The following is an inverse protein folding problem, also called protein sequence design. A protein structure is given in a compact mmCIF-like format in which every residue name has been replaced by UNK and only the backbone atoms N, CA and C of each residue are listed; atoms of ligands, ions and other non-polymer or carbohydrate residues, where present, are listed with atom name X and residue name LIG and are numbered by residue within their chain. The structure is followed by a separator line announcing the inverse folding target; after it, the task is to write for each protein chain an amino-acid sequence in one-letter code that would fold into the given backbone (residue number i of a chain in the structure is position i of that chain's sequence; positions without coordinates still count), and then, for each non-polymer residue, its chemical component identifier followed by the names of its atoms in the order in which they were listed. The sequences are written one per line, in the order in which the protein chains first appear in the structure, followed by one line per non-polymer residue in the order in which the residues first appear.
data_IF_343462489494
#
_entry.id   IF_343462489494
#
_cell.length_a   1.000
_cell.length_b   1.000
_cell.length_c   1.000
_cell.angle_alpha   90.00
_cell.angle_beta   90.00
_cell.angle_gamma   90.00
#
_symmetry.space_group_name_H-M   'P 1'
#
loop_
_entity.id
_entity.type
_entity.pdbx_description
1 polymer ?
#
# COMPACT_ATOMS: atom_id res chain seq x y z
N UNK A 1 24.82 51.44 27.56
CA UNK A 1 24.74 50.37 27.71
C UNK A 1 23.93 49.37 27.82
N UNK A 2 22.44 49.55 28.29
CA UNK A 2 21.18 49.25 28.44
C UNK A 2 20.31 48.70 27.88
N UNK A 3 21.06 49.15 26.41
CA UNK A 3 19.78 48.81 24.93
C UNK A 3 20.60 47.41 24.06
N UNK A 4 21.76 47.61 24.42
CA UNK A 4 22.31 46.43 24.21
C UNK A 4 22.61 44.96 24.88
N UNK A 5 22.24 45.31 25.99
CA UNK A 5 21.49 44.41 26.85
C UNK A 5 20.08 43.66 26.55
N UNK A 6 19.13 44.85 26.33
CA UNK A 6 18.08 44.68 25.88
C UNK A 6 17.69 43.39 24.59
N UNK A 7 18.52 43.88 23.74
CA UNK A 7 18.73 43.47 22.26
C UNK A 7 19.21 42.13 22.25
N UNK A 8 19.69 41.50 22.91
CA UNK A 8 20.62 40.10 23.63
C UNK A 8 19.45 39.17 24.26
N UNK A 9 18.82 40.17 25.38
CA UNK A 9 17.43 39.75 25.90
C UNK A 9 16.50 38.73 25.29
N UNK A 10 15.80 40.11 23.76
CA UNK A 10 15.04 39.65 22.37
C UNK A 10 15.55 38.60 21.99
N UNK A 11 16.97 38.27 21.68
CA UNK A 11 17.59 37.18 20.28
C UNK A 11 17.47 35.72 21.80
N UNK A 12 18.05 36.10 22.49
CA UNK A 12 17.86 35.01 23.47
C UNK A 12 16.61 34.41 23.73
N UNK A 13 15.29 34.99 23.89
CA UNK A 13 14.40 34.80 23.76
C UNK A 13 13.78 33.81 22.74
N UNK A 14 14.48 35.04 21.81
CA UNK A 14 13.28 34.35 20.46
C UNK A 14 13.98 32.61 20.35
N UNK A 15 15.35 32.24 20.68
CA UNK A 15 16.41 31.37 20.27
C UNK A 15 15.63 30.30 20.99
N UNK A 16 15.14 30.78 22.37
CA UNK A 16 14.66 29.72 23.30
C UNK A 16 12.72 28.88 22.61
N UNK A 17 12.84 30.00 22.16
CA UNK A 17 10.95 29.65 21.61
C UNK A 17 10.96 28.18 19.98
N UNK A 18 12.15 28.29 19.51
CA UNK A 18 12.15 27.74 18.38
C UNK A 18 12.55 25.95 18.50
N UNK A 19 12.82 25.91 19.81
CA UNK A 19 13.05 24.79 19.92
C UNK A 19 11.78 23.19 19.54
N UNK A 20 11.03 23.31 20.14
CA UNK A 20 9.91 22.39 20.44
C UNK A 20 9.17 22.38 19.39
N UNK A 21 9.26 22.82 17.68
CA UNK A 21 8.69 23.11 17.04
C UNK A 21 9.47 22.08 16.17
N UNK A 22 11.09 22.00 16.29
CA UNK A 22 11.60 20.84 14.97
C UNK A 22 11.28 19.44 15.36
N UNK A 23 11.25 19.13 16.94
CA UNK A 23 10.98 17.62 17.32
C UNK A 23 9.78 17.09 16.98
N UNK A 24 8.35 17.24 16.84
CA UNK A 24 7.36 17.18 16.69
C UNK A 24 6.90 16.46 14.83
N UNK A 25 7.52 15.56 14.39
CA UNK A 25 7.22 14.67 13.53
C UNK A 25 5.64 14.45 13.31
N UNK A 26 5.19 14.45 12.31
CA UNK A 26 3.76 14.21 12.36
C UNK A 26 3.82 12.62 12.81
N UNK A 27 2.59 11.83 13.39
CA UNK A 27 2.48 11.07 13.79
C UNK A 27 2.69 9.93 12.44
N UNK A 28 3.56 8.87 12.26
CA UNK A 28 3.66 7.74 11.07
C UNK A 28 2.06 7.11 10.82
N UNK A 29 1.78 7.30 10.14
CA UNK A 29 0.26 6.36 9.72
C UNK A 29 0.30 4.88 9.75
N UNK A 30 0.01 4.40 10.50
CA UNK A 30 -0.63 2.31 11.02
C UNK A 30 -1.64 2.35 10.63
N UNK A 31 -2.23 1.96 9.59
CA UNK A 31 -3.98 1.18 9.68
C UNK A 31 -4.20 0.26 10.86
N UNK A 32 -5.18 0.13 11.12
CA UNK A 32 -6.12 -0.93 11.54
C UNK A 32 -6.57 -1.77 10.96
N UNK A 33 -6.24 -3.12 11.47
CA UNK A 33 -6.86 -4.51 10.93
C UNK A 33 -7.69 -3.92 9.92
N UNK A 34 -7.70 -4.13 9.06
CA UNK A 34 -9.48 -3.67 8.15
C UNK A 34 -10.08 -2.63 7.94
N UNK A 35 -9.30 -1.39 8.25
CA UNK A 35 -9.45 -0.11 8.13
C UNK A 35 -8.55 1.16 7.57
N UNK A 36 -7.69 0.39 5.96
CA UNK A 36 -6.87 1.23 5.75
C UNK A 36 -7.39 2.11 4.70
N UNK A 37 -6.91 3.45 5.38
CA UNK A 37 -7.25 5.10 4.79
C UNK A 37 -6.74 4.95 2.72
N UNK A 38 -7.56 5.20 2.28
CA UNK A 38 -7.02 5.41 0.68
C UNK A 38 -6.28 6.96 0.54
N UNK A 39 -5.70 6.78 -0.39
CA UNK A 39 -4.99 8.09 -1.02
C UNK A 39 -4.79 7.94 -2.30
N UNK A 40 -4.84 9.12 -3.00
CA UNK A 40 -4.79 9.36 -4.08
C UNK A 40 -2.83 9.30 -4.01
N UNK A 41 -2.53 9.00 -5.97
CA UNK A 41 -0.99 8.72 -5.57
C UNK A 41 -0.13 10.07 -5.55
N UNK A 42 -0.61 11.21 -5.72
CA UNK A 42 -0.07 11.81 -5.78
C UNK A 42 -0.02 12.71 -4.26
N UNK A 43 -0.78 12.02 -3.56
CA UNK A 43 -0.79 12.41 -2.17
C UNK A 43 0.12 11.42 -1.31
N UNK A 44 0.74 10.78 -1.80
CA UNK A 44 1.92 9.63 -1.46
C UNK A 44 3.12 9.72 -2.42
N UNK A 45 3.25 10.79 -2.84
CA UNK A 45 4.28 11.09 -3.89
C UNK A 45 4.87 10.15 -4.96
N UNK A 46 3.34 9.62 -6.07
CA UNK A 46 3.56 9.23 -6.93
C UNK A 46 2.83 8.97 -8.23
N UNK A 47 3.63 9.01 -9.06
CA UNK A 47 2.88 9.35 -10.56
C UNK A 47 1.93 8.88 -11.15
N UNK A 48 0.62 9.89 -11.01
CA UNK A 48 -0.42 8.88 -11.36
C UNK A 48 -0.47 8.38 -12.73
N UNK A 49 -0.13 8.80 -14.22
CA UNK A 49 -0.13 8.16 -15.11
C UNK A 49 0.55 6.87 -15.11
N UNK A 50 1.86 7.08 -14.67
CA UNK A 50 2.90 6.09 -14.40
C UNK A 50 1.94 4.32 -13.09
N UNK A 51 1.11 4.88 -12.61
CA UNK A 51 0.41 4.35 -11.88
C UNK A 51 -0.49 3.51 -12.89
N UNK A 52 -1.48 4.47 -13.04
CA UNK A 52 -2.63 3.78 -14.74
C UNK A 52 -1.96 3.14 -15.56
N UNK A 53 -0.63 3.17 -16.01
CA UNK A 53 -0.17 2.40 -16.79
C UNK A 53 0.30 0.68 -16.66
N UNK A 54 1.06 0.95 -14.99
CA UNK A 54 1.52 -0.27 -14.53
C UNK A 54 -0.12 -1.10 -14.06
N UNK A 55 -1.17 -0.46 -13.93
CA UNK A 55 -2.32 -1.58 -13.45
C UNK A 55 -3.06 -1.69 -14.83
N UNK A 56 -3.30 -1.00 -16.28
CA UNK A 56 -3.44 -1.76 -16.95
C UNK A 56 -2.39 -2.71 -17.37
N UNK A 57 -0.69 -2.72 -17.61
CA UNK A 57 -0.47 -4.21 -17.80
C UNK A 57 -0.33 -5.09 -16.64
N UNK A 58 -1.12 -4.91 -15.48
CA UNK A 58 -0.97 -6.09 -14.58
C UNK A 58 -2.33 -6.50 -15.15
N UNK A 59 -3.37 -5.64 -15.19
CA UNK A 59 -4.88 -6.30 -15.87
C UNK A 59 -5.08 -7.42 -16.69
N UNK A 60 -3.51 -7.28 -17.66
CA UNK A 60 -3.63 -8.21 -18.99
C UNK A 60 -2.10 -9.48 -18.43
N UNK A 61 -1.41 -9.53 -17.46
CA UNK A 61 -0.79 -10.43 -16.70
C UNK A 61 -1.62 -11.59 -15.42
N UNK A 62 -2.31 -11.90 -16.48
CA UNK A 62 -3.20 -13.58 -15.80
C UNK A 62 -2.28 -14.31 -15.58
N UNK A 63 -3.04 -15.36 -14.59
CA UNK A 63 -2.44 -16.84 -14.77
C UNK A 63 -2.93 -17.48 -16.03
N UNK A 64 -2.47 -18.18 -16.50
CA UNK A 64 -2.50 -19.18 -17.55
C UNK A 64 -3.32 -20.40 -17.49
N UNK A 65 -3.47 -20.90 -16.53
CA UNK A 65 -4.23 -22.26 -16.08
C UNK A 65 -5.50 -21.52 -16.05
N UNK A 66 -6.37 -22.74 -15.88
CA UNK A 66 -7.71 -22.91 -16.74
C UNK A 66 -8.26 -22.00 -15.54
N UNK A 67 -9.28 -21.10 -16.02
CA UNK A 67 -10.36 -20.22 -15.21
C UNK A 67 -11.13 -21.00 -14.09
N UNK A 68 -11.80 -22.43 -14.47
CA UNK A 68 -12.58 -23.41 -13.87
C UNK A 68 -11.42 -23.52 -12.72
N UNK A 69 -11.35 -23.81 -11.60
CA UNK A 69 -10.72 -24.09 -10.13
C UNK A 69 -10.65 -25.60 -10.10
N UNK A 70 -11.81 -26.20 -10.84
CA UNK A 70 -11.69 -28.22 -10.67
C UNK A 70 -11.04 -28.73 -12.03
N UNK A 71 -10.84 -27.42 -12.64
CA UNK A 71 -9.94 -28.20 -13.72
C UNK A 71 -8.63 -27.68 -13.47
N UNK A 72 -8.07 -26.55 -13.27
CA UNK A 72 -6.80 -26.38 -12.92
C UNK A 72 -6.47 -26.81 -11.88
N UNK A 73 -7.43 -27.55 -10.99
CA UNK A 73 -6.60 -28.16 -9.57
C UNK A 73 -6.38 -29.85 -10.09
N UNK A 74 -7.01 -30.58 -10.67
CA UNK A 74 -6.90 -32.05 -11.90
C UNK A 74 -5.74 -31.66 -12.79
N UNK A 75 -5.53 -30.47 -13.38
CA UNK A 75 -4.24 -30.51 -14.65
C UNK A 75 -2.92 -30.16 -13.70
N UNK A 76 -3.04 -29.51 -12.33
CA UNK A 76 -1.89 -29.45 -11.64
C UNK A 76 -1.82 -30.47 -10.59
N UNK A 77 -2.03 -30.69 -9.44
CA UNK A 77 -2.34 -31.13 -8.47
C UNK A 77 -2.65 -32.79 -8.77
N UNK A 78 -3.45 -33.09 -9.33
CA UNK A 78 -4.39 -33.84 -9.58
C UNK A 78 -3.08 -34.83 -11.04
N UNK A 79 -2.50 -34.29 -11.45
CA UNK A 79 -1.85 -34.64 -12.55
C UNK A 79 -0.68 -35.69 -12.14
N UNK A 80 -0.44 -34.88 -10.80
CA UNK A 80 1.12 -35.56 -10.46
C UNK A 80 1.11 -35.71 -8.58
N UNK A 81 -0.44 -36.10 -8.45
CA UNK A 81 -0.47 -36.96 -6.98
C UNK A 81 -0.94 -38.23 -7.08
N UNK A 82 0.36 -39.81 -6.37
CA UNK A 82 -0.53 -40.71 -6.39
C UNK A 82 -1.72 -40.61 -5.25
N UNK A 83 -2.80 -41.47 -6.09
CA UNK A 83 -4.05 -41.61 -5.32
C UNK A 83 -4.69 -39.99 -5.45
N UNK A 84 -4.76 -39.16 -6.54
CA UNK A 84 -6.01 -38.06 -6.33
C UNK A 84 -7.37 -38.75 -6.31
N UNK A 85 -7.69 -38.75 -5.23
CA UNK A 85 -9.48 -39.11 -4.88
C UNK A 85 -10.12 -38.10 -5.38
N UNK A 86 -10.16 -37.46 -6.29
CA UNK A 86 -10.93 -35.81 -6.89
C UNK A 86 -10.75 -35.14 -5.82
N UNK A 87 -11.23 -33.58 -6.30
CA UNK A 87 -11.40 -32.47 -5.68
C UNK A 87 -12.61 -32.51 -4.39
N UNK A 88 -12.01 -32.79 -3.56
CA UNK A 88 -12.35 -32.45 -2.07
C UNK A 88 -13.50 -30.72 -1.80
N UNK A 89 -14.65 -30.67 -1.72
CA UNK A 89 -15.35 -29.49 -1.46
C UNK A 89 -16.01 -28.85 -3.12
N UNK A 90 -16.79 -28.04 -2.30
CA UNK A 90 -17.16 -27.05 -3.81
C UNK A 90 -16.00 -26.30 -4.16
N UNK A 91 -16.11 -25.86 -5.84
CA UNK A 91 -14.85 -25.10 -6.36
C UNK A 91 -15.71 -23.94 -7.29
N UNK A 92 -15.57 -22.81 -7.47
CA UNK A 92 -15.99 -21.58 -8.45
C UNK A 92 -14.92 -21.54 -8.87
N UNK A 93 -15.27 -20.94 -10.61
CA UNK A 93 -14.38 -20.09 -11.47
C UNK A 93 -13.37 -19.06 -10.75
N UNK A 94 -12.67 -18.88 -10.99
CA UNK A 94 -11.77 -17.80 -10.55
C UNK A 94 -11.95 -16.64 -11.53
N UNK A 95 -12.03 -15.76 -10.38
CA UNK A 95 -12.44 -13.96 -10.71
C UNK A 95 -11.51 -13.65 -12.12
N UNK A 96 -11.67 -12.50 -12.37
CA UNK A 96 -10.30 -11.60 -13.57
C UNK A 96 -9.29 -11.59 -12.20
N UNK A 97 -8.49 -11.44 -12.85
CA UNK A 97 -6.83 -10.86 -11.68
C UNK A 97 -7.13 -9.58 -10.88
N UNK A 98 -7.00 -9.07 -9.44
CA UNK A 98 -7.64 -8.23 -8.69
C UNK A 98 -5.82 -8.20 -7.92
N UNK A 99 -5.69 -6.79 -7.21
CA UNK A 99 -4.81 -6.11 -6.41
C UNK A 99 -5.28 -5.24 -6.02
N UNK A 100 -4.01 -4.84 -5.22
CA UNK A 100 -3.81 -3.40 -4.43
C UNK A 100 -2.73 -2.94 -4.33
N UNK A 101 -2.34 -1.57 -4.55
CA UNK A 101 -1.05 -1.11 -4.39
C UNK A 101 -0.84 -0.04 -2.81
N UNK A 102 -0.25 -0.64 -2.25
CA UNK A 102 -0.05 0.06 -0.77
C UNK A 102 0.93 1.36 -0.95
N UNK A 103 1.18 2.01 -0.26
CA UNK A 103 2.16 3.24 0.15
C UNK A 103 2.24 3.15 1.28
N UNK A 104 3.16 3.77 1.81
CA UNK A 104 3.35 4.58 3.51
C UNK A 104 2.29 4.34 4.21
N UNK A 105 1.31 2.61 4.23
CA UNK A 105 0.27 2.47 4.79
C UNK A 105 -1.08 2.57 4.20
N UNK A 106 -1.30 3.83 3.22
CA UNK A 106 -2.24 3.65 2.65
C UNK A 106 -3.02 2.82 1.48
N UNK A 107 -3.93 2.39 0.99
CA UNK A 107 -4.16 2.38 0.16
C UNK A 107 -4.22 3.07 -1.20
N UNK A 108 -3.68 2.91 -2.15
CA UNK A 108 -3.18 3.74 -3.36
C UNK A 108 -3.95 3.30 -4.80
N UNK A 109 -3.97 2.36 -4.83
CA UNK A 109 -4.94 1.51 -6.08
C UNK A 109 -5.38 0.03 -5.78
N UNK A 110 -6.79 0.07 -5.97
CA UNK A 110 -7.16 -1.46 -6.22
C UNK A 110 -7.88 -1.66 -7.50
N UNK A 111 -7.79 -2.73 -8.22
CA UNK A 111 -8.27 -3.06 -9.07
C UNK A 111 -9.01 -4.71 -9.48
#
# INVERSE_FOLDING_TARGET
MLLRRRIGLVVLVALLNVGPALAAQPPVYFPEPFDWQRRPPAQVGMDAALLDEALRYAATVDNPAPRDQAQALAQSFGAKEPYFGGLLGATRPRPAINGMIVRRGHVVAEW
#
